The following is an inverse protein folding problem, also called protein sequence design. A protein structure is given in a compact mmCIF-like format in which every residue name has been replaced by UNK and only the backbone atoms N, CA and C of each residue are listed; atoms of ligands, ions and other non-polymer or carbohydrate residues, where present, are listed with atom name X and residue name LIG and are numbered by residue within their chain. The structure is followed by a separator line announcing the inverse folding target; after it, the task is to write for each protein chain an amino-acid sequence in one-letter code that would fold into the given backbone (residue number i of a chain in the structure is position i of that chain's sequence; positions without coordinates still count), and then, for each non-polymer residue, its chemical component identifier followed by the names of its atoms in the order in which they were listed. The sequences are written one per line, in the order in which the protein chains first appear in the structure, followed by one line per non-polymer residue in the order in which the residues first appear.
data_IF_396504103982
#
_entry.id   IF_396504103982
#
_cell.length_a   1.000
_cell.length_b   1.000
_cell.length_c   1.000
_cell.angle_alpha   90.00
_cell.angle_beta   90.00
_cell.angle_gamma   90.00
#
_symmetry.space_group_name_H-M   'P 1'
#
loop_
_entity.id
_entity.type
_entity.pdbx_description
1 polymer ?
#
# COMPACT_ATOMS: atom_id res chain seq x y z
N UNK A 1 -8.26 5.23 1.13
CA UNK A 1 -7.63 5.27 2.93
C UNK A 1 -5.98 5.32 2.57
N UNK A 2 -5.44 6.20 3.65
CA UNK A 2 -4.28 6.77 3.44
C UNK A 2 -3.52 5.57 4.36
N UNK A 3 -2.40 6.06 4.46
CA UNK A 3 -1.52 5.03 5.48
C UNK A 3 -1.41 3.53 5.23
N UNK A 4 -0.93 3.53 3.89
CA UNK A 4 -0.82 2.19 3.19
C UNK A 4 0.77 2.13 2.69
N UNK A 5 0.80 0.55 3.49
CA UNK A 5 2.76 -0.20 2.98
C UNK A 5 2.80 -1.69 3.18
N UNK A 6 3.22 -2.02 2.42
CA UNK A 6 3.99 -3.62 2.53
C UNK A 6 4.24 -4.16 3.85
N UNK A 7 5.11 -3.53 4.50
CA UNK A 7 5.93 -3.71 5.11
C UNK A 7 5.03 -3.85 6.70
N UNK A 8 5.67 -4.71 7.75
CA UNK A 8 5.96 -5.08 9.20
C UNK A 8 5.75 -4.01 10.13
N UNK A 9 6.26 -2.23 9.54
CA UNK A 9 6.51 -1.38 10.63
C UNK A 9 5.19 -0.88 10.55
N UNK A 10 4.32 -0.79 11.63
CA UNK A 10 2.93 -0.55 11.73
C UNK A 10 2.36 1.31 12.06
N UNK A 11 3.98 1.94 11.99
CA UNK A 11 4.13 3.32 11.67
C UNK A 11 5.34 4.21 11.80
N UNK A 12 5.32 5.37 12.24
CA UNK A 12 6.12 6.09 12.08
C UNK A 12 6.66 6.95 13.98
N UNK A 13 7.41 7.49 13.63
CA UNK A 13 7.82 8.58 14.92
C UNK A 13 7.01 9.77 14.86
N UNK A 14 6.16 9.80 14.54
CA UNK A 14 5.05 11.35 14.16
C UNK A 14 3.80 10.87 14.63
N UNK A 15 3.62 9.30 14.61
CA UNK A 15 1.96 8.88 14.69
C UNK A 15 1.55 8.50 13.58
N UNK A 16 2.08 8.27 12.73
CA UNK A 16 1.74 7.35 11.35
C UNK A 16 1.19 6.34 11.76
N UNK A 17 0.41 5.83 11.34
CA UNK A 17 0.11 4.15 11.12
C UNK A 17 -0.22 3.72 9.92
N UNK A 18 0.53 2.33 9.83
CA UNK A 18 0.50 1.89 8.22
C UNK A 18 -0.60 0.47 8.82
N UNK A 19 -0.93 -0.09 7.38
CA UNK A 19 -1.86 -1.06 7.18
C UNK A 19 -1.76 -1.52 6.06
N UNK A 20 -1.86 -3.24 5.43
CA UNK A 20 -1.54 -3.49 4.19
C UNK A 20 -2.94 -3.05 3.35
N UNK A 21 -2.56 -3.24 1.91
CA UNK A 21 -3.68 -3.14 1.17
C UNK A 21 -4.82 -3.78 1.14
N UNK A 22 -4.77 -5.41 2.00
CA UNK A 22 -5.61 -6.04 2.05
C UNK A 22 -6.63 -5.87 3.09
N UNK A 23 -5.56 -5.40 3.84
CA UNK A 23 -6.79 -4.91 5.39
C UNK A 23 -7.34 -4.11 5.13
N UNK A 24 -6.86 -2.85 4.68
CA UNK A 24 -7.84 -1.73 4.20
C UNK A 24 -8.54 -1.87 3.37
N UNK A 25 -8.79 -3.01 2.65
CA UNK A 25 -9.68 -3.03 1.20
C UNK A 25 -10.72 -4.34 1.58
N UNK A 26 -10.41 -4.98 2.45
CA UNK A 26 -11.12 -6.46 2.85
C UNK A 26 -11.52 -6.49 4.12
N UNK A 27 -10.90 -5.64 5.08
CA UNK A 27 -11.32 -5.60 6.32
C UNK A 27 -12.04 -4.07 6.81
N UNK A 28 -11.12 -3.48 6.20
CA UNK A 28 -11.89 -2.07 6.52
C UNK A 28 -12.60 -1.50 5.48
N UNK A 29 -13.29 -1.98 4.37
CA UNK A 29 -14.50 -1.06 3.60
C UNK A 29 -14.12 -0.22 2.54
N UNK A 30 -12.60 -0.12 2.45
CA UNK A 30 -12.18 0.98 1.46
C UNK A 30 -11.96 0.34 -0.13
N UNK A 31 -12.81 1.28 -0.94
CA UNK A 31 -12.61 1.48 -2.22
C UNK A 31 -10.95 1.67 -2.39
N UNK A 32 -10.54 1.72 -2.31
CA UNK A 32 -8.81 2.61 -2.88
C UNK A 32 -7.94 2.85 -1.79
N UNK A 33 -6.35 2.53 -1.88
CA UNK A 33 -5.99 3.22 -1.38
C UNK A 33 -4.64 4.25 -1.83
N UNK A 34 -4.48 5.20 -1.08
CA UNK A 34 -3.52 6.09 -1.11
C UNK A 34 -2.45 6.18 -0.66
N UNK A 35 -0.94 5.37 -1.39
CA UNK A 35 0.30 5.13 -0.52
C UNK A 35 1.27 6.58 -1.22
N UNK A 36 1.94 6.63 -0.04
CA UNK A 36 2.74 7.59 0.21
C UNK A 36 3.94 7.62 0.22
N UNK A 37 4.96 7.19 1.37
CA UNK A 37 6.30 6.82 1.38
C UNK A 37 6.35 5.37 1.31
N UNK A 38 5.70 4.51 1.17
CA UNK A 38 5.62 2.83 0.53
C UNK A 38 5.94 2.91 -0.92
N UNK A 39 5.82 3.99 -2.01
CA UNK A 39 6.33 4.00 -2.98
C UNK A 39 7.47 5.48 -3.24
N UNK A 40 7.10 6.55 -2.39
CA UNK A 40 8.22 7.46 -3.11
C UNK A 40 9.42 7.23 -2.50
N UNK A 41 9.42 6.51 -1.37
CA UNK A 41 10.48 5.76 -0.82
C UNK A 41 11.95 5.46 -2.00
N UNK A 42 11.11 4.64 -3.13
CA UNK A 42 12.10 3.94 -3.87
C UNK A 42 12.55 4.71 -4.91
N UNK A 43 11.62 6.25 -5.00
CA UNK A 43 12.04 7.22 -6.43
C UNK A 43 13.79 7.44 -6.85
N UNK A 44 14.58 6.82 -5.54
CA UNK A 44 16.20 7.37 -6.19
C UNK A 44 16.71 5.59 -6.01
N UNK A 45 15.79 4.58 -6.76
CA UNK A 45 15.99 3.24 -6.67
C UNK A 45 15.74 3.09 -8.32
N UNK A 46 16.16 2.04 -8.55
CA UNK A 46 16.54 1.66 -10.17
C UNK A 46 14.36 1.25 -10.51
N UNK A 47 14.26 1.54 -11.94
CA UNK A 47 13.16 2.17 -12.70
C UNK A 47 12.63 0.58 -12.74
N UNK A 48 13.15 -0.54 -12.36
CA UNK A 48 12.54 -2.01 -12.12
C UNK A 48 12.32 -1.75 -10.55
N UNK A 49 12.58 -2.21 -9.96
CA UNK A 49 12.48 -1.89 -8.32
C UNK A 49 11.11 -0.23 -8.18
N UNK A 50 11.04 0.64 -8.41
CA UNK A 50 10.23 1.41 -8.45
C UNK A 50 8.85 0.82 -9.09
N UNK A 51 9.14 0.44 -10.50
CA UNK A 51 8.01 0.05 -11.48
C UNK A 51 7.25 -1.54 -10.84
N UNK A 52 8.13 -2.41 -9.71
CA UNK A 52 7.62 -3.39 -9.51
C UNK A 52 6.62 -3.20 -8.06
N UNK A 53 7.15 -2.17 -6.91
CA UNK A 53 6.82 -1.88 -6.28
C UNK A 53 5.33 -1.13 -6.29
N UNK A 54 5.28 -0.04 -7.55
CA UNK A 54 4.00 0.45 -7.75
C UNK A 54 3.02 -0.57 -8.78
N UNK A 55 3.23 -1.70 -9.72
CA UNK A 55 2.61 -2.87 -9.87
C UNK A 55 1.79 -3.82 -8.31
N UNK A 56 2.96 -3.66 -8.00
CA UNK A 56 2.52 -4.68 -6.80
C UNK A 56 1.01 -4.08 -5.81
N UNK A 57 1.72 -2.82 -5.62
CA UNK A 57 0.07 -2.06 -4.39
C UNK A 57 -1.50 -1.89 -5.63
N UNK A 58 -1.33 -1.79 -7.12
CA UNK A 58 -2.18 -1.95 -7.69
C UNK A 58 -2.57 -3.23 -7.76
N UNK A 59 -1.49 -4.25 -7.90
CA UNK A 59 -2.15 -5.72 -7.74
C UNK A 59 -2.98 -5.97 -6.82
N UNK A 60 -2.06 -5.77 -5.73
CA UNK A 60 -2.45 -6.74 -3.90
C UNK A 60 -4.22 -5.48 -3.59
N UNK A 61 -3.97 -4.40 -4.21
CA UNK A 61 -5.00 -3.75 -4.18
C UNK A 61 -6.69 -3.59 -4.86
N UNK A 62 -6.49 -3.96 -6.32
CA UNK A 62 -7.34 -4.73 -6.68
C UNK A 62 -7.55 -6.27 -6.31
N UNK A 63 -6.80 -7.27 -6.22
CA UNK A 63 -6.98 -8.68 -5.66
C UNK A 63 -7.70 -8.36 -4.61
N UNK A 64 -7.51 -7.71 -3.69
CA UNK A 64 -8.14 -7.34 -2.46
C UNK A 64 -9.61 -6.74 -2.69
N UNK A 65 -9.69 -6.03 -3.67
CA UNK A 65 -11.50 -5.77 -3.87
C UNK A 65 -12.23 -6.61 -4.77
N UNK A 66 -11.68 -6.91 -5.84
CA UNK A 66 -12.27 -8.75 -5.98
C UNK A 66 -12.85 -9.13 -5.20
N UNK A 67 -12.25 -9.91 -3.64
CA UNK A 67 -12.53 -10.37 -2.93
C UNK A 67 -14.11 -10.07 -2.06
N UNK A 68 -13.85 -8.54 -2.26
CA UNK A 68 -15.61 -8.04 -1.91
C UNK A 68 -16.64 -7.91 -2.64
N UNK A 69 -16.41 -8.85 -3.89
CA UNK A 69 -17.16 -8.38 -4.47
C UNK A 69 -17.92 -10.17 -4.72
#
# INVERSE_FOLDING_TARGET
MPGVKFDSEKGDNFGQRYTTPEMAIETMGADLIIVGRGITSKLNESIEVLNSTLQSYQTRGFEAYQKTI
#
